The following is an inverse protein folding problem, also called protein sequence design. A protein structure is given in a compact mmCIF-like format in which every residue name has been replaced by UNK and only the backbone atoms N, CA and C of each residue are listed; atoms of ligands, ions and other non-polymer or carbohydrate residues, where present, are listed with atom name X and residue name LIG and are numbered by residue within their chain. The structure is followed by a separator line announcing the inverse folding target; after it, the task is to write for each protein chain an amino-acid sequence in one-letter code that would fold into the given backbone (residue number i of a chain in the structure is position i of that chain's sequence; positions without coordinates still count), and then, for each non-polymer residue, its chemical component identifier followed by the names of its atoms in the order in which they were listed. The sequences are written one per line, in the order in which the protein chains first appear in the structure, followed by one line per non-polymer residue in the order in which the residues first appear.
data_IF_263206968973
#
_entry.id   IF_263206968973
#
_cell.length_a   1.000
_cell.length_b   1.000
_cell.length_c   1.000
_cell.angle_alpha   90.00
_cell.angle_beta   90.00
_cell.angle_gamma   90.00
#
_symmetry.space_group_name_H-M   'P 1'
#
loop_
_entity.id
_entity.type
_entity.pdbx_description
1 polymer ?
#
# COMPACT_ATOMS: atom_id res chain seq x y z
N UNK A 1 11.02 46.06 -11.89
CA UNK A 1 12.39 45.67 -11.66
C UNK A 1 11.97 44.32 -12.80
N UNK A 2 12.40 43.82 -13.61
CA UNK A 2 11.95 42.94 -14.71
C UNK A 2 12.44 41.89 -13.65
N UNK A 3 11.33 40.65 -13.71
CA UNK A 3 11.93 39.33 -13.36
C UNK A 3 12.08 38.73 -14.70
N UNK A 4 13.07 37.96 -14.40
CA UNK A 4 14.27 37.68 -16.07
C UNK A 4 13.30 36.43 -16.29
N UNK A 5 12.72 36.22 -17.16
CA UNK A 5 12.39 34.81 -17.44
C UNK A 5 13.63 33.85 -17.15
N UNK A 6 13.63 32.87 -16.59
CA UNK A 6 14.54 31.97 -16.67
C UNK A 6 14.74 31.29 -17.82
N UNK A 7 16.29 30.98 -18.40
CA UNK A 7 16.85 30.51 -19.17
C UNK A 7 16.20 28.95 -19.40
N UNK A 8 16.15 28.22 -20.82
CA UNK A 8 15.92 27.16 -20.80
C UNK A 8 16.60 25.91 -20.38
N UNK A 9 18.09 26.08 -19.98
CA UNK A 9 18.84 25.50 -19.45
C UNK A 9 19.21 25.85 -18.07
N UNK A 10 18.26 26.57 -17.28
CA UNK A 10 18.32 26.81 -15.79
C UNK A 10 17.28 25.48 -15.64
N UNK A 11 15.89 25.66 -16.07
CA UNK A 11 14.71 25.50 -16.42
C UNK A 11 14.54 23.39 -16.65
N UNK A 12 15.64 23.19 -17.53
CA UNK A 12 16.05 21.78 -17.82
C UNK A 12 17.03 21.41 -16.38
N UNK A 13 17.90 22.59 -16.20
CA UNK A 13 18.92 21.74 -14.95
C UNK A 13 17.78 22.00 -13.50
N UNK A 14 16.96 22.78 -13.15
CA UNK A 14 15.87 22.69 -12.23
C UNK A 14 15.34 21.01 -12.36
N UNK A 15 14.80 20.95 -13.34
CA UNK A 15 13.94 19.60 -13.60
C UNK A 15 14.85 18.36 -13.26
N UNK A 16 16.03 18.46 -14.19
CA UNK A 16 16.69 17.23 -13.93
C UNK A 16 17.11 17.11 -12.27
N UNK A 17 17.84 18.15 -11.40
CA UNK A 17 18.05 18.22 -10.03
C UNK A 17 16.66 18.13 -9.06
N UNK A 18 15.50 18.22 -9.45
CA UNK A 18 14.56 17.89 -9.11
C UNK A 18 13.59 16.42 -9.08
N UNK A 19 14.57 16.07 -10.31
CA UNK A 19 14.07 14.03 -10.61
C UNK A 19 15.50 13.75 -9.59
N UNK A 20 16.77 13.90 -9.79
CA UNK A 20 17.98 13.68 -9.23
C UNK A 20 17.47 13.20 -7.34
N UNK A 21 17.12 14.15 -7.41
CA UNK A 21 16.62 14.53 -5.71
C UNK A 21 15.36 13.51 -5.26
N UNK A 22 14.39 13.40 -5.96
CA UNK A 22 13.23 12.84 -5.40
C UNK A 22 13.39 10.99 -5.60
N UNK A 23 14.72 10.94 -6.75
CA UNK A 23 15.46 9.16 -7.00
C UNK A 23 16.07 9.12 -5.53
N UNK A 24 17.05 10.24 -5.64
CA UNK A 24 17.91 10.02 -4.16
C UNK A 24 17.29 9.69 -2.69
N UNK A 25 16.69 10.26 -2.63
CA UNK A 25 15.55 10.10 -1.62
C UNK A 25 14.11 9.81 -1.58
N UNK A 26 13.55 8.43 -2.90
CA UNK A 26 12.71 7.64 -2.37
C UNK A 26 11.41 8.72 -2.51
N UNK A 27 11.38 9.84 -3.27
CA UNK A 27 9.71 10.11 -2.74
C UNK A 27 9.03 9.80 -4.03
N UNK A 28 8.84 9.39 -4.73
CA UNK A 28 7.96 8.09 -5.83
C UNK A 28 7.88 7.29 -5.13
N UNK A 29 8.50 6.48 -4.16
CA UNK A 29 8.50 5.07 -3.79
C UNK A 29 7.05 4.48 -3.37
N UNK A 30 6.40 5.49 -2.49
CA UNK A 30 5.13 5.65 -2.43
C UNK A 30 3.93 6.78 -1.61
N UNK A 31 3.04 6.31 -1.90
CA UNK A 31 2.21 7.34 -1.54
C UNK A 31 2.82 8.65 -0.58
N UNK A 32 3.00 8.04 0.59
CA UNK A 32 3.53 8.98 2.08
C UNK A 32 4.52 10.05 1.21
N UNK A 33 5.71 10.15 0.41
CA UNK A 33 6.52 11.21 0.07
C UNK A 33 6.34 11.90 -0.53
N UNK A 34 5.45 11.69 -1.29
CA UNK A 34 4.68 12.02 -2.53
C UNK A 34 3.26 13.15 -1.62
N UNK A 35 2.63 13.00 -0.66
CA UNK A 35 1.98 13.75 -0.05
C UNK A 35 2.71 14.77 0.66
N UNK A 36 3.94 14.06 1.52
CA UNK A 36 4.77 15.41 1.76
C UNK A 36 5.32 16.23 0.62
N UNK A 37 6.20 15.71 -0.30
CA UNK A 37 6.54 16.86 -1.39
C UNK A 37 5.42 17.92 -2.12
N UNK A 38 4.16 17.63 -2.15
CA UNK A 38 2.74 18.34 -2.75
C UNK A 38 2.54 19.87 -1.85
N UNK A 39 2.37 18.82 -0.26
CA UNK A 39 2.00 20.40 0.91
C UNK A 39 3.43 21.00 1.28
N UNK A 40 4.30 20.51 1.12
CA UNK A 40 5.58 21.11 1.76
C UNK A 40 6.08 22.09 0.47
N UNK A 41 5.73 21.90 -0.82
CA UNK A 41 5.96 22.16 -1.97
C UNK A 41 5.11 23.96 -1.77
N UNK A 42 3.43 23.77 -1.55
CA UNK A 42 2.68 24.54 -1.68
C UNK A 42 3.14 25.32 -0.89
N UNK A 43 3.28 25.16 1.20
CA UNK A 43 3.66 25.58 2.19
C UNK A 43 4.86 26.86 1.97
N UNK A 44 5.89 26.10 1.32
CA UNK A 44 7.01 26.89 0.86
C UNK A 44 7.10 28.32 0.16
N UNK A 45 6.01 28.08 -1.33
CA UNK A 45 5.84 29.76 -1.64
C UNK A 45 5.20 30.52 -1.11
N UNK A 46 4.96 30.33 -0.24
CA UNK A 46 4.24 31.52 0.95
C UNK A 46 5.57 32.11 2.12
N UNK A 47 6.57 31.44 2.39
CA UNK A 47 7.50 31.75 3.39
C UNK A 47 8.87 32.39 2.83
N UNK A 48 9.46 33.33 3.60
CA UNK A 48 10.44 33.79 3.48
C UNK A 48 11.79 32.64 3.56
N UNK A 49 12.84 33.21 2.66
CA UNK A 49 13.64 32.01 2.66
C UNK A 49 14.80 32.88 3.48
N UNK A 50 16.18 32.08 3.80
CA UNK A 50 15.64 30.52 3.76
C UNK A 50 14.99 30.10 4.85
N UNK A 51 14.33 28.96 4.18
CA UNK A 51 13.01 28.67 5.07
C UNK A 51 13.84 27.82 6.33
N UNK A 52 12.94 28.07 7.62
CA UNK A 52 13.93 26.93 8.69
C UNK A 52 12.33 26.08 8.81
N UNK A 53 13.05 24.57 8.46
CA UNK A 53 12.36 23.40 9.06
C UNK A 53 11.93 23.35 9.69
N UNK A 54 11.88 23.78 11.65
CA UNK A 54 11.21 24.03 12.00
C UNK A 54 9.91 24.50 12.24
N UNK A 55 10.01 25.45 11.63
CA UNK A 55 8.41 26.34 11.69
C UNK A 55 7.59 25.17 10.70
N UNK A 56 7.89 24.21 9.82
CA UNK A 56 7.04 23.15 9.38
C UNK A 56 6.58 21.92 10.03
N UNK A 57 7.01 22.06 11.20
CA UNK A 57 6.27 21.38 12.50
C UNK A 57 5.03 21.96 13.03
N UNK A 58 4.24 20.64 13.94
CA UNK A 58 3.10 21.21 15.16
C UNK A 58 3.75 21.78 16.08
N UNK A 59 3.34 21.96 16.95
CA UNK A 59 3.53 22.95 18.19
C UNK A 59 3.93 21.90 19.42
N UNK A 60 3.71 20.03 18.74
CA UNK A 60 4.16 19.12 19.56
C UNK A 60 5.66 18.94 19.13
N UNK A 61 5.61 19.18 17.91
CA UNK A 61 7.18 18.42 17.44
C UNK A 61 6.34 17.36 16.32
N UNK A 62 5.89 16.37 16.47
CA UNK A 62 5.55 14.94 16.42
C UNK A 62 5.16 15.17 14.46
N UNK A 63 4.46 15.99 14.11
CA UNK A 63 3.63 16.10 12.53
C UNK A 63 4.03 17.30 12.08
N UNK A 64 4.27 17.11 10.76
CA UNK A 64 4.64 18.23 9.76
C UNK A 64 3.16 19.21 9.71
N UNK A 65 3.37 20.27 10.10
CA UNK A 65 2.06 21.74 10.02
C UNK A 65 1.19 21.41 8.49
N UNK A 66 0.31 21.14 8.58
CA UNK A 66 -0.67 20.97 7.59
C UNK A 66 -0.72 20.08 6.50
N UNK A 67 0.09 18.68 7.05
CA UNK A 67 -0.04 18.15 6.05
C UNK A 67 -1.42 16.78 6.30
N UNK A 68 -2.08 16.50 5.29
CA UNK A 68 -3.24 15.57 5.69
C UNK A 68 -3.99 15.65 4.55
N UNK A 69 -5.04 14.58 4.33
CA UNK A 69 -6.01 14.41 3.15
C UNK A 69 -6.54 15.70 2.56
N UNK A 70 -7.22 16.26 3.56
CA UNK A 70 -7.74 17.77 2.97
C UNK A 70 -6.71 18.62 2.00
N UNK A 71 -5.57 18.94 2.80
CA UNK A 71 -4.44 19.63 2.35
C UNK A 71 -3.88 19.11 0.61
N UNK A 72 -3.90 17.77 0.88
CA UNK A 72 -3.43 16.98 -0.62
C UNK A 72 -4.40 16.87 -1.49
N UNK A 73 -5.60 16.72 -1.36
CA UNK A 73 -6.76 16.58 -2.24
C UNK A 73 -7.41 18.29 -2.91
N UNK A 74 -6.51 19.35 -2.07
CA UNK A 74 -6.94 20.72 -2.49
C UNK A 74 -5.70 21.02 -3.55
N UNK A 75 -4.48 20.06 -3.34
CA UNK A 75 -3.36 20.18 -4.41
C UNK A 75 -4.26 19.55 -5.97
N UNK A 76 -3.86 18.66 -5.54
CA UNK A 76 -4.71 17.32 -6.90
C UNK A 76 -5.70 17.77 -7.66
N UNK A 77 -6.97 17.64 -6.82
CA UNK A 77 -8.52 18.13 -6.79
C UNK A 77 -9.00 18.47 -8.27
N UNK A 78 -10.07 18.14 -8.42
CA UNK A 78 -10.68 18.71 -9.78
C UNK A 78 -10.35 20.60 -10.46
N UNK A 79 -10.79 20.98 -9.77
CA UNK A 79 -9.99 22.24 -9.68
C UNK A 79 -8.89 23.08 -10.38
N UNK A 80 -7.83 22.22 -9.93
CA UNK A 80 -6.75 22.32 -10.42
C UNK A 80 -5.07 21.49 -10.63
N UNK A 81 -5.70 20.20 -10.90
CA UNK A 81 -5.16 18.77 -11.36
C UNK A 81 -5.83 18.28 -11.80
N UNK A 82 -7.16 17.96 -11.68
CA UNK A 82 -8.70 17.28 -12.12
C UNK A 82 -8.19 15.76 -11.39
N UNK A 83 -7.73 15.71 -10.50
CA UNK A 83 -7.39 14.32 -9.84
C UNK A 83 -8.64 14.08 -8.52
N UNK A 84 -9.22 13.49 -9.18
CA UNK A 84 -10.52 13.26 -8.20
C UNK A 84 -10.13 12.24 -6.78
N UNK A 85 -9.37 11.22 -7.40
CA UNK A 85 -9.11 9.96 -6.55
C UNK A 85 -7.88 10.35 -5.49
N UNK A 86 -8.04 9.77 -4.15
CA UNK A 86 -7.62 10.10 -3.23
C UNK A 86 -6.20 9.57 -3.21
N UNK A 87 -4.83 10.52 -2.96
CA UNK A 87 -3.77 9.27 -3.09
C UNK A 87 -3.15 8.96 -1.54
N UNK A 88 -3.58 9.21 -0.71
CA UNK A 88 -3.70 8.63 0.62
C UNK A 88 -4.65 9.33 1.67
N UNK A 89 -5.56 8.20 2.49
CA UNK A 89 -6.55 8.54 3.51
C UNK A 89 -5.56 9.80 4.38
N UNK A 90 -5.06 9.12 5.22
CA UNK A 90 -4.01 10.03 6.69
C UNK A 90 -3.02 10.81 5.79
N UNK A 91 -3.19 11.09 4.42
CA UNK A 91 -2.42 12.68 3.72
C UNK A 91 -0.75 12.12 4.24
N UNK A 92 -0.50 11.10 4.63
CA UNK A 92 1.18 10.80 4.73
C UNK A 92 1.08 11.58 5.98
N UNK A 93 0.64 11.60 7.32
CA UNK A 93 0.75 12.14 8.14
C UNK A 93 1.72 10.67 9.41
N UNK A 94 2.79 10.37 8.41
CA UNK A 94 3.57 9.07 9.37
C UNK A 94 4.47 10.11 10.11
N UNK A 95 4.67 9.76 11.72
CA UNK A 95 5.70 11.19 12.35
C UNK A 95 6.70 11.18 11.49
N UNK A 96 7.53 9.96 11.79
CA UNK A 96 9.45 9.62 11.55
C UNK A 96 9.73 10.27 9.94
N UNK A 97 8.46 9.22 9.25
CA UNK A 97 8.67 9.49 8.05
C UNK A 97 8.41 10.61 7.27
N UNK A 98 7.94 11.31 7.35
CA UNK A 98 7.23 12.51 6.84
C UNK A 98 8.08 13.53 7.32
N UNK A 99 8.59 13.63 8.57
CA UNK A 99 9.51 14.83 9.06
C UNK A 99 10.51 14.63 8.08
N UNK A 100 11.47 13.61 8.33
CA UNK A 100 12.61 13.13 7.48
C UNK A 100 12.38 13.73 6.24
N UNK A 101 11.51 13.70 5.31
CA UNK A 101 11.38 13.99 3.80
C UNK A 101 11.18 15.09 4.05
N UNK A 102 10.08 15.59 5.35
CA UNK A 102 10.02 17.12 4.91
C UNK A 102 11.46 18.36 4.83
N UNK A 103 12.35 17.63 6.19
CA UNK A 103 13.38 18.10 6.46
C UNK A 103 14.31 18.06 4.77
N UNK A 104 14.23 17.31 4.33
CA UNK A 104 15.29 17.06 3.20
C UNK A 104 14.89 17.38 2.33
N UNK A 105 13.18 18.03 1.58
CA UNK A 105 12.98 18.36 0.61
C UNK A 105 13.08 20.41 0.83
N UNK A 106 13.12 20.36 2.25
CA UNK A 106 13.84 22.17 2.93
C UNK A 106 15.20 22.63 2.42
N UNK A 107 16.08 20.90 2.74
CA UNK A 107 17.61 21.66 2.64
C UNK A 107 17.06 21.61 1.05
N UNK A 108 17.19 20.83 0.43
CA UNK A 108 17.42 20.75 -0.98
C UNK A 108 17.00 22.33 -1.73
N UNK A 109 15.93 22.73 -1.65
CA UNK A 109 15.51 24.22 -2.07
C UNK A 109 16.35 24.84 -1.33
N UNK A 110 16.92 24.84 0.09
CA UNK A 110 17.54 26.06 0.38
C UNK A 110 18.84 26.04 0.18
N UNK A 111 19.68 24.55 -0.32
CA UNK A 111 20.95 24.64 -0.68
C UNK A 111 21.29 25.45 -2.37
N UNK A 112 20.05 25.01 -2.92
CA UNK A 112 19.78 25.77 -4.25
C UNK A 112 19.81 26.83 -4.57
N UNK A 113 19.04 27.71 -3.45
CA UNK A 113 18.74 29.26 -3.27
C UNK A 113 20.26 29.70 -3.34
N UNK A 114 20.80 29.36 -1.90
CA UNK A 114 22.19 29.53 -1.58
C UNK A 114 23.04 29.45 -2.48
N UNK A 115 23.42 28.76 -3.27
CA UNK A 115 24.17 28.20 -4.30
C UNK A 115 23.98 29.90 -5.75
N UNK A 116 22.64 30.50 -5.30
CA UNK A 116 22.20 31.14 -6.79
C UNK A 116 21.73 30.33 -7.78
N UNK A 117 21.20 29.47 -7.90
CA UNK A 117 20.44 28.10 -8.83
C UNK A 117 19.15 28.78 -8.74
N UNK A 118 18.70 28.48 -10.02
CA UNK A 118 17.43 29.12 -10.43
C UNK A 118 16.40 27.81 -9.41
N UNK A 119 15.28 28.21 -9.23
CA UNK A 119 14.30 27.29 -8.06
C UNK A 119 12.57 28.13 -8.68
N UNK A 120 11.65 27.35 -9.05
CA UNK A 120 10.88 27.39 -9.62
C UNK A 120 9.61 26.47 -9.10
N UNK A 121 9.00 27.06 -8.07
CA UNK A 121 7.86 26.35 -7.49
C UNK A 121 6.72 25.55 -7.89
N UNK A 122 6.35 26.29 -9.07
CA UNK A 122 5.25 25.80 -10.09
C UNK A 122 6.07 24.77 -10.64
N UNK A 123 6.40 25.01 -11.05
CA UNK A 123 6.84 23.89 -12.09
C UNK A 123 7.60 22.66 -11.09
N UNK A 124 7.91 22.62 -9.77
CA UNK A 124 8.20 21.29 -9.16
C UNK A 124 6.85 20.82 -8.91
N UNK A 125 5.83 21.67 -8.54
CA UNK A 125 4.27 21.47 -8.51
C UNK A 125 3.92 20.17 -9.39
N UNK A 126 3.50 21.03 -10.74
CA UNK A 126 3.82 19.86 -12.43
C UNK A 126 4.18 18.60 -11.97
N UNK A 127 5.52 18.71 -11.44
CA UNK A 127 6.63 17.40 -11.36
C UNK A 127 5.62 16.28 -10.59
N UNK A 128 5.63 17.11 -8.92
CA UNK A 128 5.11 16.05 -8.07
C UNK A 128 3.67 15.37 -8.74
N UNK A 129 3.05 16.51 -9.25
CA UNK A 129 1.78 16.25 -9.70
C UNK A 129 1.62 14.77 -10.53
N UNK A 130 3.00 14.70 -11.51
CA UNK A 130 2.56 13.92 -12.45
C UNK A 130 3.57 12.66 -12.25
N UNK A 131 4.31 13.01 -10.93
CA UNK A 131 4.50 11.54 -10.26
C UNK A 131 3.66 11.21 -9.40
N UNK A 132 2.87 11.88 -9.18
CA UNK A 132 1.22 11.04 -8.67
C UNK A 132 0.67 10.51 -9.65
N UNK A 133 0.52 11.01 -10.62
CA UNK A 133 -0.02 10.31 -11.93
C UNK A 133 0.41 8.82 -12.41
N UNK A 134 2.08 9.14 -12.63
CA UNK A 134 2.89 8.24 -12.87
C UNK A 134 2.56 7.08 -11.83
N UNK A 135 2.58 7.28 -10.75
CA UNK A 135 2.03 6.20 -9.25
C UNK A 135 0.66 5.71 -9.67
N UNK A 136 -0.31 6.22 -10.05
CA UNK A 136 -1.56 6.29 -10.59
C UNK A 136 -1.64 5.37 -11.83
N UNK A 137 -0.93 5.39 -12.67
CA UNK A 137 -0.14 4.80 -13.74
C UNK A 137 0.65 3.53 -13.57
N UNK A 138 0.61 2.83 -12.42
CA UNK A 138 1.57 1.80 -12.15
C UNK A 138 0.54 0.65 -12.74
N UNK A 139 1.26 -0.07 -13.67
CA UNK A 139 1.14 -1.61 -14.19
C UNK A 139 0.34 -2.36 -13.32
N UNK A 140 -1.06 -3.00 -13.20
CA UNK A 140 -1.37 -3.98 -12.42
C UNK A 140 -0.51 -5.18 -12.48
N UNK A 141 -0.44 -6.36 -11.67
CA UNK A 141 -0.17 -7.52 -11.34
C UNK A 141 -0.88 -8.13 -12.69
N UNK A 142 -0.42 -9.46 -13.10
CA UNK A 142 -0.86 -10.02 -14.13
C UNK A 142 -1.03 -11.89 -13.51
N UNK A 143 -2.40 -12.08 -14.04
CA UNK A 143 -2.71 -13.86 -13.21
C UNK A 143 -2.27 -14.17 -14.85
N UNK A 144 -1.43 -15.26 -14.92
CA UNK A 144 -1.04 -16.19 -16.01
C UNK A 144 -1.62 -17.36 -15.71
N UNK A 145 -2.55 -17.88 -16.31
CA UNK A 145 -3.61 -19.28 -16.39
C UNK A 145 -2.68 -20.41 -17.37
N UNK A 146 -1.73 -21.04 -17.30
CA UNK A 146 -0.95 -21.70 -17.98
C UNK A 146 -1.43 -23.31 -17.94
N UNK A 147 -2.16 -24.19 -18.75
CA UNK A 147 -2.21 -25.42 -18.99
C UNK A 147 -1.62 -26.25 -17.77
N UNK A 148 -0.71 -26.08 -18.14
CA UNK A 148 1.01 -27.28 -16.91
C UNK A 148 0.93 -26.78 -15.91
N UNK A 149 0.28 -25.05 -15.27
CA UNK A 149 0.80 -24.98 -13.85
C UNK A 149 -0.37 -25.93 -13.18
N UNK A 150 -0.30 -26.10 -11.81
CA UNK A 150 -1.20 -26.38 -10.66
C UNK A 150 -1.48 -24.79 -10.39
N UNK A 151 -2.69 -24.36 -9.60
CA UNK A 151 -3.14 -23.63 -9.44
C UNK A 151 -2.67 -22.70 -7.71
N UNK A 152 -1.76 -23.53 -7.00
CA UNK A 152 -0.50 -22.83 -6.19
C UNK A 152 0.56 -22.05 -7.08
N UNK A 153 0.71 -22.83 -8.24
CA UNK A 153 1.83 -22.17 -8.98
C UNK A 153 1.52 -20.93 -9.60
N UNK A 154 0.12 -20.70 -9.75
CA UNK A 154 -0.32 -19.48 -10.86
C UNK A 154 -0.33 -18.63 -9.19
N UNK A 155 -0.77 -18.86 -8.27
CA UNK A 155 -1.06 -17.97 -7.08
C UNK A 155 0.57 -17.66 -6.58
N UNK A 156 1.45 -18.76 -6.69
CA UNK A 156 2.97 -18.39 -6.56
C UNK A 156 3.58 -17.16 -7.37
N UNK A 157 3.35 -17.51 -8.92
CA UNK A 157 3.52 -16.47 -9.45
C UNK A 157 3.04 -14.84 -9.38
N UNK A 158 2.17 -14.95 -9.07
CA UNK A 158 1.25 -13.29 -9.01
C UNK A 158 2.20 -13.08 -7.66
N UNK A 159 2.36 -13.96 -6.68
CA UNK A 159 3.03 -13.09 -5.11
C UNK A 159 4.25 -12.72 -5.64
N UNK A 160 5.38 -13.78 -6.39
CA UNK A 160 6.43 -13.46 -7.06
C UNK A 160 6.39 -11.93 -7.46
N UNK A 161 5.45 -11.47 -8.50
CA UNK A 161 5.56 -9.93 -9.42
C UNK A 161 5.35 -9.43 -7.60
N UNK A 162 4.19 -9.63 -6.92
CA UNK A 162 4.33 -8.17 -5.28
C UNK A 162 5.86 -8.63 -4.49
N UNK A 163 6.48 -9.78 -4.88
CA UNK A 163 7.24 -9.38 -3.92
C UNK A 163 8.44 -8.90 -4.64
N UNK A 164 8.74 -8.81 -6.02
CA UNK A 164 9.64 -7.90 -6.81
C UNK A 164 9.33 -7.00 -6.70
N UNK A 165 7.68 -6.06 -6.89
CA UNK A 165 7.73 -4.87 -6.58
C UNK A 165 7.79 -4.29 -5.60
N UNK A 166 7.64 -4.96 -4.15
CA UNK A 166 7.89 -4.60 -2.86
C UNK A 166 9.17 -4.22 -2.73
N UNK A 167 10.38 -5.20 -3.51
CA UNK A 167 11.90 -4.65 -3.16
C UNK A 167 12.14 -3.94 -4.20
N UNK A 168 11.81 -2.88 -5.05
CA UNK A 168 11.71 -1.76 -5.44
C UNK A 168 11.00 -0.86 -4.80
N UNK A 169 9.98 -0.61 -4.50
CA UNK A 169 9.15 -0.06 -3.56
C UNK A 169 9.49 0.16 -1.73
N UNK A 170 10.23 1.00 -1.73
CA UNK A 170 10.29 1.22 -0.38
C UNK A 170 9.40 1.54 0.41
N UNK A 171 8.56 1.16 1.30
CA UNK A 171 7.39 1.70 2.14
C UNK A 171 6.33 1.17 1.82
N UNK A 172 5.51 0.27 0.84
CA UNK A 172 4.31 -0.60 0.73
C UNK A 172 4.58 -1.81 0.73
N UNK A 173 3.64 -2.19 1.46
CA UNK A 173 3.37 -4.23 1.73
C UNK A 173 2.67 -4.42 0.82
N UNK A 174 2.94 -4.73 -0.89
CA UNK A 174 2.29 -5.11 -1.96
C UNK A 174 2.41 -6.53 -1.33
N UNK A 175 3.08 -7.56 -1.14
CA UNK A 175 2.57 -8.84 -0.59
C UNK A 175 1.42 -8.97 0.55
N UNK A 176 1.89 -8.49 1.34
CA UNK A 176 1.19 -8.69 2.81
C UNK A 176 -0.72 -8.24 2.49
N UNK A 177 -0.63 -6.77 1.57
CA UNK A 177 -2.01 -6.58 0.56
C UNK A 177 -2.33 -7.24 -0.65
N UNK A 178 -1.95 -7.73 -1.24
CA UNK A 178 -2.26 -9.03 -2.31
C UNK A 178 -3.05 -9.93 -1.16
N UNK A 179 -2.11 -10.45 -0.19
CA UNK A 179 -2.63 -11.55 0.68
C UNK A 179 -4.05 -11.77 1.01
N UNK A 180 -3.93 -10.73 1.80
CA UNK A 180 -5.46 -9.61 2.75
C UNK A 180 -6.14 -9.88 1.93
N UNK A 181 -6.42 -9.11 0.75
CA UNK A 181 -7.33 -8.96 -0.14
C UNK A 181 -7.71 -10.29 -0.79
N UNK A 182 -7.09 -11.34 -1.62
CA UNK A 182 -7.50 -12.57 -1.77
C UNK A 182 -7.35 -13.26 -0.87
N UNK A 183 -7.02 -13.39 0.10
CA UNK A 183 -8.46 -14.01 1.11
C UNK A 183 -9.18 -13.51 1.26
N UNK A 184 -9.67 -12.47 1.29
CA UNK A 184 -11.16 -11.60 1.40
C UNK A 184 -11.91 -12.34 0.33
N UNK A 185 -11.43 -11.98 -0.88
CA UNK A 185 -12.10 -12.12 -1.94
C UNK A 185 -12.49 -13.74 -2.10
N UNK A 186 -11.08 -14.50 -1.96
CA UNK A 186 -11.44 -15.94 -1.55
C UNK A 186 -13.17 -16.32 -1.01
N UNK A 187 -12.93 -15.44 0.28
CA UNK A 187 -14.22 -16.01 1.38
C UNK A 187 -15.21 -15.21 1.09
N UNK A 188 -15.22 -14.47 0.40
CA UNK A 188 -16.47 -13.65 -0.37
C UNK A 188 -17.21 -14.83 -1.33
N UNK A 189 -16.58 -14.83 -2.04
CA UNK A 189 -16.54 -16.29 -3.43
C UNK A 189 -17.20 -17.74 -2.41
N UNK A 190 -16.83 -17.99 -1.62
CA UNK A 190 -17.05 -19.09 -0.75
C UNK A 190 -18.55 -19.46 -0.15
N UNK A 191 -18.75 -17.89 0.94
CA UNK A 191 -19.67 -17.82 1.63
C UNK A 191 -20.49 -17.43 0.96
N UNK A 192 -20.43 -17.07 -0.55
CA UNK A 192 -21.89 -16.36 -1.33
C UNK A 192 -22.58 -15.29 -0.04
N UNK A 193 -23.95 -15.18 -0.39
CA UNK A 193 -25.09 -14.64 0.24
C UNK A 193 -24.92 -14.60 1.71
N UNK A 194 -24.40 -15.75 2.09
CA UNK A 194 -24.68 -16.27 3.68
C UNK A 194 -24.17 -15.10 4.84
N UNK A 195 -23.09 -14.77 4.41
CA UNK A 195 -22.37 -13.38 5.05
C UNK A 195 -21.71 -12.51 4.88
N UNK A 196 -22.02 -10.97 5.04
CA UNK A 196 -21.36 -9.69 4.90
C UNK A 196 -19.98 -9.16 5.79
N UNK A 197 -19.29 -10.35 4.79
CA UNK A 197 -17.24 -9.63 4.52
C UNK A 197 -17.43 -8.35 4.39
N UNK A 198 -16.53 -7.60 5.64
CA UNK A 198 -16.17 -6.22 6.11
C UNK A 198 -14.79 -6.06 5.41
N UNK A 199 -14.64 -5.58 4.35
CA UNK A 199 -12.98 -5.41 3.55
C UNK A 199 -13.02 -4.75 4.29
N UNK A 200 -10.94 -3.88 4.31
CA UNK A 200 -10.63 -2.83 5.08
C UNK A 200 -9.28 -2.72 4.16
N UNK A 201 -9.35 -1.37 4.05
CA UNK A 201 -7.46 -1.30 3.87
C UNK A 201 -6.59 -1.99 4.44
N UNK A 202 -5.70 -2.65 3.59
CA UNK A 202 -4.44 -3.42 4.24
C UNK A 202 -3.67 -2.21 5.16
N UNK A 203 -3.79 -0.98 5.50
CA UNK A 203 -2.75 0.10 6.60
C UNK A 203 -4.51 0.17 7.33
N UNK A 204 -5.14 -0.17 7.19
CA UNK A 204 -6.44 -0.21 8.66
C UNK A 204 -6.10 -0.72 9.59
N UNK A 205 -5.32 0.42 10.79
CA UNK A 205 -5.11 -0.44 12.31
C UNK A 205 -6.30 -1.14 13.01
N UNK A 206 -5.94 -2.79 13.58
CA UNK A 206 -6.06 -3.79 13.98
C UNK A 206 -7.21 -3.21 15.36
N UNK A 207 -6.67 -2.35 15.62
CA UNK A 207 -7.18 -1.53 17.37
C UNK A 207 -8.56 -1.09 17.40
N UNK A 208 -9.50 -1.53 16.66
CA UNK A 208 -10.74 -0.92 16.27
C UNK A 208 -11.41 -1.60 17.27
N UNK A 209 -12.33 -1.17 18.13
CA UNK A 209 -13.80 -2.13 19.10
C UNK A 209 -14.26 -3.38 18.28
N UNK A 210 -14.12 -4.94 18.13
CA UNK A 210 -14.79 -5.72 17.29
C UNK A 210 -14.13 -6.13 16.47
N UNK A 211 -12.86 -5.97 15.86
CA UNK A 211 -12.16 -6.31 15.22
C UNK A 211 -10.98 -7.14 15.41
N UNK A 212 -10.94 -8.70 15.27
CA UNK A 212 -10.59 -9.74 16.24
C UNK A 212 -9.36 -10.03 15.15
N UNK A 213 -9.08 -10.09 14.07
CA UNK A 213 -8.11 -9.92 12.98
C UNK A 213 -8.56 -9.25 11.77
N UNK A 214 -7.85 -9.34 10.70
CA UNK A 214 -8.18 -9.44 9.23
C UNK A 214 -9.55 -9.69 8.78
N UNK A 215 -10.26 -10.70 9.11
CA UNK A 215 -12.07 -11.00 9.00
C UNK A 215 -11.79 -11.56 10.23
N UNK A 216 -13.46 -11.37 10.92
CA UNK A 216 -14.30 -11.86 11.70
C UNK A 216 -15.17 -12.74 11.05
N UNK A 217 -15.41 -14.13 11.45
CA UNK A 217 -16.32 -15.42 10.54
C UNK A 217 -16.80 -16.12 11.47
N UNK A 218 -18.22 -15.87 11.89
CA UNK A 218 -18.88 -16.82 12.97
C UNK A 218 -18.14 -15.91 14.40
N UNK A 219 -17.34 -17.19 15.20
CA UNK A 219 -16.85 -17.28 16.21
C UNK A 219 -14.82 -17.35 15.76
N UNK A 220 -14.35 -17.45 14.60
CA UNK A 220 -13.22 -17.41 13.77
C UNK A 220 -12.91 -16.16 13.17
N UNK A 221 -11.13 -15.53 14.36
CA UNK A 221 -10.90 -14.87 14.04
C UNK A 221 -9.66 -14.80 12.86
N UNK A 222 -9.46 -14.75 11.75
CA UNK A 222 -8.67 -14.86 10.81
C UNK A 222 -8.11 -13.69 10.41
N UNK A 223 -6.31 -14.43 10.97
CA UNK A 223 -5.02 -13.37 10.67
C UNK A 223 -4.38 -14.23 9.30
N UNK A 224 -3.98 -12.82 8.40
CA UNK A 224 -3.46 -12.85 7.27
C UNK A 224 -1.93 -11.99 7.62
N UNK A 225 -1.18 -12.71 7.43
CA UNK A 225 0.22 -12.47 7.43
C UNK A 225 1.78 -13.00 6.60
N UNK A 226 2.58 -12.08 6.15
CA UNK A 226 3.65 -12.76 5.39
C UNK A 226 4.57 -13.38 6.54
N UNK A 227 4.58 -12.94 7.70
CA UNK A 227 5.50 -13.32 8.74
C UNK A 227 4.96 -13.48 9.43
N UNK A 228 4.59 -14.19 10.50
CA UNK A 228 4.18 -14.72 11.99
C UNK A 228 4.73 -13.43 13.00
N UNK A 229 4.82 -13.44 14.08
CA UNK A 229 5.26 -12.43 15.01
C UNK A 229 4.72 -12.81 15.89
N UNK A 230 5.57 -12.54 17.92
CA UNK A 230 5.18 -13.02 18.80
C UNK A 230 4.04 -12.21 19.47
N UNK A 231 4.11 -10.56 18.38
CA UNK A 231 2.99 -9.59 18.91
C UNK A 231 1.35 -10.68 18.11
N UNK A 232 1.69 -11.24 17.19
CA UNK A 232 0.39 -11.74 16.33
C UNK A 232 -0.08 -13.19 17.05
N UNK A 233 1.23 -13.63 17.79
CA UNK A 233 0.47 -15.08 18.80
C UNK A 233 -0.21 -13.96 20.03
N UNK A 234 0.15 -13.26 20.67
CA UNK A 234 -0.34 -12.70 22.18
C UNK A 234 -1.71 -12.31 21.71
N UNK A 235 -1.95 -11.13 20.09
CA UNK A 235 -3.80 -11.37 19.67
C UNK A 235 -4.48 -12.42 19.73
N UNK A 236 -4.03 -13.74 19.60
CA UNK A 236 -4.23 -14.74 19.33
C UNK A 236 -4.86 -15.29 20.73
N UNK A 237 -3.96 -15.12 21.84
CA UNK A 237 -4.27 -15.14 23.12
C UNK A 237 -5.75 -14.59 23.55
N UNK A 238 -5.37 -13.51 23.18
CA UNK A 238 -6.38 -12.47 23.27
C UNK A 238 -7.95 -13.09 22.63
N UNK A 239 -7.57 -12.99 21.74
CA UNK A 239 -8.73 -13.68 20.98
C UNK A 239 -9.43 -15.13 21.23
N UNK A 240 -8.94 -16.07 22.13
CA UNK A 240 -8.78 -17.26 22.82
C UNK A 240 -9.68 -17.29 23.75
N UNK A 241 -9.48 -15.74 24.71
CA UNK A 241 -10.11 -15.28 25.77
C UNK A 241 -11.47 -14.99 25.45
N UNK A 242 -11.48 -14.24 24.52
CA UNK A 242 -13.29 -13.69 24.09
C UNK A 242 -13.42 -14.91 23.51
N UNK A 243 -13.72 -16.07 23.56
CA UNK A 243 -14.36 -16.95 23.20
C UNK A 243 -14.01 -17.05 21.25
N UNK A 244 -13.11 -16.36 20.72
CA UNK A 244 -12.84 -16.71 19.24
C UNK A 244 -11.43 -17.69 18.89
N UNK A 245 -11.90 -18.37 17.88
CA UNK A 245 -10.95 -19.23 16.92
C UNK A 245 -9.87 -18.48 16.34
N UNK A 246 -8.76 -18.38 16.89
CA UNK A 246 -7.71 -17.15 15.78
C UNK A 246 -7.22 -19.02 14.69
N UNK A 247 -7.09 -18.28 13.13
CA UNK A 247 -6.68 -18.96 12.61
C UNK A 247 -5.59 -18.01 11.64
N UNK A 248 -4.42 -18.86 11.48
CA UNK A 248 -3.53 -17.46 10.89
C UNK A 248 -3.36 -18.18 9.43
N UNK A 249 -3.52 -17.25 8.58
CA UNK A 249 -2.68 -17.55 7.28
C UNK A 249 -1.34 -17.19 6.72
N UNK A 250 -0.95 -18.05 6.45
CA UNK A 250 0.68 -17.36 5.75
C UNK A 250 1.27 -17.91 4.50
N UNK A 251 2.30 -17.24 4.72
CA UNK A 251 3.68 -17.85 3.19
C UNK A 251 4.00 -19.49 3.75
N UNK A 252 4.53 -20.30 3.16
CA UNK A 252 4.89 -21.71 3.85
C UNK A 252 6.25 -21.34 4.44
N UNK A 253 6.92 -20.48 4.44
CA UNK A 253 8.01 -20.13 5.15
C UNK A 253 7.74 -19.53 6.80
N UNK A 254 6.18 -19.16 6.62
CA UNK A 254 5.82 -18.60 8.10
C UNK A 254 4.93 -19.65 8.67
N UNK A 255 4.49 -20.47 8.07
CA UNK A 255 3.93 -21.75 8.50
C UNK A 255 4.74 -22.30 9.65
N UNK A 256 5.81 -22.74 9.45
CA UNK A 256 6.81 -23.46 10.46
C UNK A 256 6.99 -22.45 11.65
N UNK A 257 6.78 -21.07 11.21
CA UNK A 257 7.58 -19.81 11.99
C UNK A 257 6.07 -19.68 12.96
N UNK A 258 4.73 -19.86 13.06
CA UNK A 258 3.87 -19.78 13.49
C UNK A 258 3.82 -20.90 14.37
N UNK A 259 3.93 -21.85 14.14
CA UNK A 259 3.74 -23.31 15.05
C UNK A 259 5.08 -23.44 15.74
N UNK A 260 6.07 -22.81 15.72
CA UNK A 260 7.10 -22.95 16.74
C UNK A 260 6.75 -21.63 17.54
N UNK A 261 6.17 -20.35 17.51
CA UNK A 261 5.77 -19.56 17.98
C UNK A 261 4.69 -19.74 19.06
N UNK A 262 3.44 -20.92 18.62
CA UNK A 262 2.27 -21.11 19.21
C UNK A 262 2.82 -22.06 20.55
N UNK A 263 3.59 -23.31 19.96
CA UNK A 263 4.41 -24.19 20.87
C UNK A 263 4.72 -23.20 22.12
N UNK A 264 5.99 -22.46 22.06
CA UNK A 264 6.38 -21.50 22.69
C UNK A 264 5.54 -20.87 23.82
N UNK A 265 4.06 -20.31 22.93
CA UNK A 265 3.14 -19.93 23.83
C UNK A 265 2.18 -21.05 24.44
N UNK A 266 1.92 -22.33 24.47
CA UNK A 266 1.27 -23.12 25.03
C UNK A 266 -0.31 -23.24 24.06
N UNK A 267 -0.31 -22.64 23.17
CA UNK A 267 -1.58 -22.90 22.43
C UNK A 267 -1.54 -23.59 20.95
N UNK A 268 -0.85 -24.41 20.75
CA UNK A 268 -1.02 -25.26 19.14
C UNK A 268 -2.10 -25.78 18.88
N UNK A 269 -2.49 -26.33 19.86
CA UNK A 269 -3.62 -27.20 19.81
C UNK A 269 -5.24 -25.82 19.61
N UNK A 270 -5.06 -25.18 19.89
CA UNK A 270 -5.98 -24.21 20.16
C UNK A 270 -5.90 -23.25 18.92
N UNK A 271 -5.19 -23.01 17.97
CA UNK A 271 -4.64 -21.76 16.42
C UNK A 271 -4.26 -22.96 15.35
N UNK A 272 -5.08 -22.77 14.47
CA UNK A 272 -4.86 -23.21 13.22
C UNK A 272 -3.95 -22.29 12.74
N UNK A 273 -2.93 -22.82 11.87
CA UNK A 273 -1.90 -22.56 10.62
C UNK A 273 -2.03 -23.36 9.33
N UNK A 274 -2.56 -22.15 8.22
CA UNK A 274 -2.95 -22.77 7.36
C UNK A 274 -2.05 -21.88 5.78
N UNK A 275 -0.81 -22.84 5.12
CA UNK A 275 -0.42 -22.27 4.13
C UNK A 275 -1.28 -21.48 2.89
N UNK A 276 -1.00 -20.04 2.93
CA UNK A 276 -1.62 -19.39 1.65
C UNK A 276 -2.30 -19.63 0.53
N UNK A 277 -1.16 -20.60 -0.24
CA UNK A 277 -1.12 -20.99 -1.38
C UNK A 277 -2.29 -22.15 -1.81
N UNK A 278 -2.03 -22.92 -0.56
CA UNK A 278 -3.24 -24.01 -0.10
C UNK A 278 -4.34 -23.77 -0.24
N UNK A 279 -4.52 -22.63 0.93
CA UNK A 279 -6.00 -21.76 1.12
C UNK A 279 -6.76 -21.57 0.04
N UNK A 280 -6.24 -21.26 -0.85
CA UNK A 280 -6.95 -20.08 -2.03
C UNK A 280 -7.12 -21.53 -3.14
N UNK A 281 -6.08 -22.31 -3.30
CA UNK A 281 -5.95 -23.49 -3.95
C UNK A 281 -6.77 -24.63 -3.56
N UNK A 282 -7.40 -24.75 -2.43
CA UNK A 282 -8.69 -25.87 -2.39
C UNK A 282 -9.85 -25.09 -2.65
N UNK A 283 -10.01 -24.00 -2.14
CA UNK A 283 -11.52 -23.69 -2.52
C UNK A 283 -11.58 -23.86 -4.31
N UNK A 284 -10.47 -23.11 -4.78
CA UNK A 284 -10.56 -23.42 -6.85
C UNK A 284 -10.50 -24.66 -6.95
N UNK A 285 -10.18 -25.46 -6.45
CA UNK A 285 -10.74 -27.36 -7.07
C UNK A 285 -12.11 -27.37 -6.10
N UNK A 286 -12.42 -27.33 -5.21
CA UNK A 286 -13.81 -27.43 -4.77
C UNK A 286 -15.00 -26.94 -4.94
N UNK A 287 -14.58 -25.53 -5.62
CA UNK A 287 -15.60 -25.05 -6.08
C UNK A 287 -16.19 -25.01 -7.76
N UNK A 288 -14.77 -25.07 -8.20
CA UNK A 288 -14.26 -25.58 -9.93
C UNK A 288 -14.88 -26.95 -9.96
N UNK A 289 -15.76 -27.98 -8.95
CA UNK A 289 -15.76 -29.29 -9.01
C UNK A 289 -14.63 -30.39 -9.59
N UNK A 290 -13.16 -29.55 -9.12
CA UNK A 290 -12.42 -30.31 -9.69
C UNK A 290 -12.31 -30.77 -11.21
N UNK A 291 -12.88 -29.73 -11.90
CA UNK A 291 -12.92 -29.74 -13.49
C UNK A 291 -11.80 -28.62 -13.75
N UNK A 292 -11.29 -28.81 -14.67
CA UNK A 292 -10.32 -27.94 -15.47
C UNK A 292 -11.00 -26.42 -15.96
N UNK A 293 -12.24 -26.56 -16.30
CA UNK A 293 -13.01 -24.87 -16.75
C UNK A 293 -13.04 -24.29 -15.40
N UNK A 294 -14.48 -25.71 -14.70
CA UNK A 294 -14.19 -24.81 -13.60
C UNK A 294 -13.35 -24.06 -12.44
N UNK A 295 -11.93 -24.78 -12.31
CA UNK A 295 -11.17 -23.88 -11.85
C UNK A 295 -10.40 -22.31 -12.23
N UNK A 296 -10.46 -22.67 -13.58
CA UNK A 296 -10.50 -21.10 -14.34
C UNK A 296 -11.05 -20.43 -14.04
N UNK A 297 -12.91 -20.72 -14.34
CA UNK A 297 -14.09 -19.86 -13.94
C UNK A 297 -14.13 -19.56 -12.43
N UNK A 298 -13.65 -20.27 -11.45
CA UNK A 298 -13.42 -20.48 -10.26
C UNK A 298 -12.31 -19.59 -9.93
N UNK A 299 -11.13 -19.21 -10.35
CA UNK A 299 -9.81 -18.60 -9.85
C UNK A 299 -9.87 -17.06 -10.88
N UNK A 300 -10.62 -17.27 -11.92
CA UNK A 300 -10.96 -15.78 -12.64
C UNK A 300 -12.24 -14.88 -11.75
N UNK A 301 -13.48 -15.56 -11.32
CA UNK A 301 -13.99 -15.10 -10.07
C UNK A 301 -13.46 -14.62 -8.81
N UNK A 302 -12.45 -15.48 -8.16
CA UNK A 302 -11.80 -14.56 -7.28
C UNK A 302 -11.30 -13.39 -7.45
N UNK A 303 -10.25 -13.25 -8.35
CA UNK A 303 -9.66 -12.25 -9.14
C UNK A 303 -10.34 -11.03 -9.48
N UNK A 304 -11.86 -11.54 -9.95
CA UNK A 304 -12.90 -9.94 -10.32
C UNK A 304 -13.20 -9.44 -8.86
N UNK A 305 -14.01 -10.21 -8.04
CA UNK A 305 -14.13 -9.99 -6.74
C UNK A 305 -12.83 -9.35 -5.66
N UNK A 306 -12.02 -9.80 -5.80
CA UNK A 306 -10.19 -9.16 -5.52
C UNK A 306 -10.22 -7.54 -6.25
N UNK A 307 -10.47 -7.57 -7.35
CA UNK A 307 -10.20 -6.50 -8.42
C UNK A 307 -11.44 -4.91 -7.50
N UNK A 308 -12.33 -5.63 -7.40
CA UNK A 308 -13.78 -5.04 -6.59
C UNK A 308 -13.10 -4.52 -5.46
N UNK A 309 -12.77 -5.23 -4.71
CA UNK A 309 -12.34 -4.82 -3.14
C UNK A 309 -11.16 -3.91 -3.39
N UNK A 310 -10.12 -3.93 -4.19
CA UNK A 310 -8.89 -3.42 -4.29
C UNK A 310 -9.60 -1.74 -5.17
N UNK A 311 -10.92 -1.75 -5.91
CA UNK A 311 -10.96 -0.22 -6.07
C UNK A 311 -12.29 0.20 -5.26
N UNK A 312 -12.65 -0.24 -4.07
CA UNK A 312 -13.24 0.11 -3.11
C UNK A 312 -12.38 0.75 -2.20
N UNK A 313 -11.17 0.24 -1.60
CA UNK A 313 -10.22 -0.14 -0.33
C UNK A 313 -9.07 -0.02 -0.42
N UNK A 314 -8.65 0.42 -2.39
CA UNK A 314 -7.45 0.60 -1.92
C UNK A 314 -7.23 2.11 -2.89
N UNK A 315 -6.30 2.69 -2.68
CA UNK A 315 -5.99 3.74 -3.52
C UNK A 315 -4.91 3.63 -4.87
N UNK A 316 -4.20 2.55 -4.36
CA UNK A 316 -3.21 1.95 -5.78
C UNK A 316 -3.66 1.31 -6.54
N UNK A 317 -4.00 1.79 -8.02
CA UNK A 317 -4.35 0.55 -8.84
C UNK A 317 -3.40 -0.33 -9.30
N UNK A 318 -2.48 -0.25 -8.98
CA UNK A 318 -1.23 -1.33 -9.43
C UNK A 318 -1.37 -2.70 -8.31
N UNK A 319 -2.33 -2.09 -7.98
CA UNK A 319 -2.53 -3.77 -6.97
C UNK A 319 -3.47 -4.43 -7.61
N UNK A 320 -3.98 -4.15 -8.79
CA UNK A 320 -5.01 -4.97 -9.62
C UNK A 320 -4.86 -5.76 -10.37
N UNK A 321 -5.53 -7.07 -10.38
CA UNK A 321 -4.44 -8.11 -11.07
C UNK A 321 -5.95 -8.34 -12.74
N UNK A 322 -4.90 -8.44 -13.77
CA UNK A 322 -5.52 -8.37 -15.18
C UNK A 322 -4.78 -9.85 -15.61
N UNK A 323 -6.28 -10.40 -16.00
CA UNK A 323 -5.61 -11.92 -16.87
C UNK A 323 -4.50 -11.45 -18.19
N UNK A 324 -3.38 -12.21 -18.07
CA UNK A 324 -2.63 -12.55 -19.48
C UNK A 324 -3.63 -12.10 -20.79
N UNK A 325 -3.31 -11.46 -21.62
CA UNK A 325 -4.31 -11.86 -22.76
C UNK A 325 -2.82 -12.62 -23.93
N UNK A 326 -3.90 -13.54 -24.08
CA UNK A 326 -2.92 -14.96 -24.64
C UNK A 326 -2.62 -14.21 -25.89
N UNK A 327 -1.05 -15.07 -25.96
CA UNK A 327 -0.27 -14.51 -27.84
C UNK A 327 -1.05 -15.55 -28.45
#
# INVERSE_FOLDING_TARGET
MKISTPTAEAEAEWQKSLADFAKANSFTSSKGPLCVALVINETVKTLKHPIDPNSLLTDQGGQVLGLGRGAVQAILGRERHGITRVLAEEGGRTSRGSIARMRAYVEFINGRRDAGHHVDLESAEYFWVQKVRDFFAGKPFVLKLDTSWSVRAAVRQLLGQAFNRQKDSSGTRYVGTMMQHLVGAKLTVCLGDTETLQHNSANASDQRPGRHGDFDIGDVAVHVTTSPSEALIQKCQENLAHSKRPLIITLPRGVTMAEGLLDNAAISDRVDVIEFEQFVATNVFEIGQFRAEGRTETILRIIDTYNEIIEEHESDPSLRIEQAKGK
#
